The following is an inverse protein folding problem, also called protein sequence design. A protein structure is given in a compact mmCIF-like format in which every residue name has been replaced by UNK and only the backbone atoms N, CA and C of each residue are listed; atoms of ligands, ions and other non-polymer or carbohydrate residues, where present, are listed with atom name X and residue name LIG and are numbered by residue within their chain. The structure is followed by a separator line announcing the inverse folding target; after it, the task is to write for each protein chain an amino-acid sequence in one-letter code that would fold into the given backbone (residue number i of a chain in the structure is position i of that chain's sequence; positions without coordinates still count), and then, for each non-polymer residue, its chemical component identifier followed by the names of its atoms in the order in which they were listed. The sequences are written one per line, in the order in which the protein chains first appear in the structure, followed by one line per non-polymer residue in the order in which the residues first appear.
data_IF_626832664353
#
_entry.id   IF_626832664353
#
_cell.length_a   1.000
_cell.length_b   1.000
_cell.length_c   1.000
_cell.angle_alpha   90.00
_cell.angle_beta   90.00
_cell.angle_gamma   90.00
#
_symmetry.space_group_name_H-M   'P 1'
#
loop_
_entity.id
_entity.type
_entity.pdbx_description
1 polymer ?
#
# COMPACT_ATOMS: atom_id res chain seq x y z
N UNK A 1 4.37 -10.65 3.18
CA UNK A 1 4.47 -9.41 2.82
C UNK A 1 3.76 -8.10 2.72
N UNK A 2 2.34 -8.48 2.89
CA UNK A 2 0.93 -8.08 2.56
C UNK A 2 0.18 -7.67 3.47
N UNK A 3 0.25 -8.36 4.67
CA UNK A 3 -0.31 -7.93 5.91
C UNK A 3 -0.83 -6.42 7.37
N UNK A 4 0.40 -5.68 6.79
CA UNK A 4 0.73 -4.69 7.43
C UNK A 4 -0.07 -3.47 7.86
N UNK A 5 -1.16 -3.20 6.81
CA UNK A 5 -1.29 -1.97 6.64
C UNK A 5 -2.38 -1.66 7.13
N UNK A 6 -3.14 -2.10 8.32
CA UNK A 6 -4.49 -2.38 9.02
C UNK A 6 -4.83 -2.24 10.43
N UNK A 7 -3.57 -2.33 10.93
CA UNK A 7 -3.63 -2.74 13.17
C UNK A 7 -2.35 -1.55 13.51
N UNK A 8 -2.88 -0.42 13.73
CA UNK A 8 -1.79 0.08 14.79
C UNK A 8 -2.25 -0.19 16.34
N UNK A 9 -1.73 -1.31 16.58
CA UNK A 9 -1.52 -1.58 18.66
C UNK A 9 -1.28 -3.10 18.97
N UNK A 10 -0.62 -3.60 19.53
CA UNK A 10 -0.20 -4.75 20.10
C UNK A 10 -1.49 -5.81 19.53
N UNK A 11 -0.53 -6.79 19.09
CA UNK A 11 -0.61 -8.66 19.31
C UNK A 11 0.62 -8.72 18.56
N UNK A 12 1.32 -10.04 19.29
CA UNK A 12 2.05 -10.90 19.05
C UNK A 12 1.35 -11.54 18.38
N UNK A 13 1.28 -12.52 17.37
CA UNK A 13 1.78 -14.08 16.32
C UNK A 13 1.36 -14.12 14.59
N UNK A 14 2.88 -14.36 14.58
CA UNK A 14 2.96 -14.46 12.94
C UNK A 14 2.22 -16.05 12.17
N UNK A 15 2.09 -16.93 13.28
CA UNK A 15 1.83 -18.40 12.63
C UNK A 15 0.65 -18.59 12.21
N UNK A 16 -0.66 -17.99 12.77
CA UNK A 16 -1.52 -18.48 12.61
C UNK A 16 -2.68 -18.49 11.45
N UNK A 17 -1.92 -16.97 10.32
CA UNK A 17 -3.08 -16.52 9.40
C UNK A 17 -2.58 -17.27 7.88
N UNK A 18 -1.51 -19.08 8.01
CA UNK A 18 -1.29 -18.87 6.69
C UNK A 18 -1.98 -20.32 6.57
N UNK A 19 -2.61 -20.89 7.53
CA UNK A 19 -3.54 -21.76 7.65
C UNK A 19 -4.46 -21.49 7.39
N UNK A 20 -5.47 -20.62 6.96
CA UNK A 20 -6.70 -20.15 6.17
C UNK A 20 -6.65 -20.13 4.84
N UNK A 21 -5.72 -20.60 4.12
CA UNK A 21 -5.49 -20.90 2.41
C UNK A 21 -5.18 -22.31 2.26
N UNK A 22 -5.50 -23.14 3.23
CA UNK A 22 -4.64 -24.89 3.37
C UNK A 22 -5.98 -25.34 3.97
N UNK A 23 -6.99 -26.01 3.00
CA UNK A 23 -7.56 -27.10 3.31
C UNK A 23 -7.90 -27.95 2.03
N UNK A 24 -6.86 -28.83 1.94
CA UNK A 24 -6.72 -30.23 0.86
C UNK A 24 -7.01 -31.52 1.27
N UNK A 25 -8.22 -31.47 0.38
CA UNK A 25 -8.12 -32.69 0.11
C UNK A 25 -9.33 -33.14 -0.75
N UNK A 26 -8.09 -33.82 -2.01
CA UNK A 26 -8.61 -33.95 -3.53
C UNK A 26 -9.75 -35.01 -3.57
N UNK A 27 -10.86 -34.81 -4.18
CA UNK A 27 -11.75 -36.05 -4.57
C UNK A 27 -11.21 -36.79 -5.35
N UNK A 28 -11.58 -38.43 -4.75
CA UNK A 28 -11.15 -39.74 -5.69
C UNK A 28 -12.26 -39.27 -6.90
N UNK A 29 -11.78 -40.36 -7.74
CA UNK A 29 -11.99 -40.14 -9.22
C UNK A 29 -13.69 -41.18 -9.27
N UNK A 30 -14.06 -41.01 -9.92
CA UNK A 30 -16.14 -41.56 -10.42
C UNK A 30 -15.56 -43.17 -11.28
N UNK A 31 -16.47 -43.75 -10.11
CA UNK A 31 -16.90 -44.90 -11.35
C UNK A 31 -18.47 -45.28 -11.25
N UNK A 32 -18.73 -45.67 -12.79
CA UNK A 32 -20.22 -45.48 -12.98
C UNK A 32 -21.11 -46.62 -12.52
N UNK A 33 -22.19 -46.55 -12.55
CA UNK A 33 -23.58 -47.56 -12.57
C UNK A 33 -23.70 -48.71 -11.60
N UNK A 34 -24.57 -48.81 -11.07
CA UNK A 34 -25.88 -49.76 -11.33
C UNK A 34 -27.07 -49.71 -10.22
N UNK A 35 -28.37 -49.84 -10.83
CA UNK A 35 -29.29 -50.62 -10.08
C UNK A 35 -29.80 -51.72 -9.53
N UNK A 36 -30.34 -51.57 -7.87
CA UNK A 36 -32.12 -52.58 -8.10
C UNK A 36 -31.82 -52.75 -6.64
N UNK A 37 -33.31 -52.61 -5.94
CA UNK A 37 -33.50 -53.03 -4.78
C UNK A 37 -33.27 -54.10 -4.13
N UNK A 38 -33.89 -53.85 -2.39
CA UNK A 38 -34.99 -54.54 -2.06
C UNK A 38 -35.00 -53.89 -0.39
N UNK A 39 -36.11 -54.00 -0.24
CA UNK A 39 -37.28 -53.84 1.09
C UNK A 39 -35.89 -54.81 2.30
N UNK A 40 -35.74 -53.75 3.59
CA UNK A 40 -36.27 -54.79 5.05
C UNK A 40 -36.94 -54.12 6.03
N UNK A 41 -37.34 -54.43 6.92
CA UNK A 41 -38.62 -53.81 7.91
C UNK A 41 -38.16 -53.91 9.37
N UNK A 42 -38.16 -52.60 10.22
CA UNK A 42 -38.39 -52.58 11.65
C UNK A 42 -37.15 -52.60 12.33
N UNK A 43 -37.42 -51.97 13.30
CA UNK A 43 -38.10 -51.49 14.41
C UNK A 43 -37.86 -50.15 15.24
N UNK A 44 -38.35 -49.39 15.45
CA UNK A 44 -38.31 -47.63 16.13
C UNK A 44 -38.15 -48.35 17.75
N UNK A 45 -37.12 -47.72 18.24
CA UNK A 45 -37.35 -47.73 19.42
C UNK A 45 -35.96 -45.94 19.99
N UNK A 46 -37.78 -45.62 20.63
CA UNK A 46 -37.27 -44.16 20.89
C UNK A 46 -36.91 -43.88 22.34
N UNK A 47 -36.39 -42.58 22.26
CA UNK A 47 -35.41 -41.98 23.82
C UNK A 47 -35.95 -40.71 23.73
N UNK A 48 -36.82 -40.00 24.83
CA UNK A 48 -36.96 -38.90 24.77
C UNK A 48 -36.07 -37.86 25.23
N UNK A 49 -35.84 -36.65 24.67
CA UNK A 49 -35.16 -35.59 24.98
C UNK A 49 -35.88 -34.88 26.48
N UNK A 50 -35.49 -34.29 27.46
CA UNK A 50 -36.30 -33.21 28.34
C UNK A 50 -35.15 -31.79 28.16
N UNK A 51 -35.71 -30.96 28.08
CA UNK A 51 -35.21 -29.53 28.40
C UNK A 51 -34.96 -29.14 29.81
N UNK A 52 -33.92 -28.22 30.32
CA UNK A 52 -34.31 -27.74 31.76
C UNK A 52 -33.99 -26.40 30.89
N UNK A 53 -34.60 -25.10 31.14
CA UNK A 53 -34.38 -23.99 30.93
C UNK A 53 -34.27 -23.75 32.97
N UNK A 54 -33.12 -23.29 33.32
CA UNK A 54 -33.15 -22.07 34.43
C UNK A 54 -31.94 -20.87 34.29
N UNK A 55 -32.57 -19.93 34.44
CA UNK A 55 -32.52 -18.37 34.33
C UNK A 55 -31.64 -18.69 36.10
N UNK A 56 -30.70 -18.09 35.63
CA UNK A 56 -29.87 -16.77 37.22
C UNK A 56 -29.37 -15.69 37.18
N UNK A 57 -29.78 -14.66 37.40
CA UNK A 57 -29.73 -13.12 36.97
C UNK A 57 -28.57 -13.55 38.67
N UNK A 58 -27.27 -12.70 38.47
CA UNK A 58 -26.67 -12.60 39.47
C UNK A 58 -26.21 -10.90 39.53
N UNK A 59 -26.88 -10.27 40.16
CA UNK A 59 -25.93 -8.51 40.02
C UNK A 59 -24.43 -8.29 40.61
N UNK A 60 -23.70 -7.83 40.23
CA UNK A 60 -22.25 -7.60 41.15
C UNK A 60 -22.42 -6.31 42.02
N UNK A 61 -22.27 -6.15 43.07
CA UNK A 61 -22.16 -5.01 43.80
C UNK A 61 -21.12 -4.33 43.91
N UNK A 62 -20.80 -3.06 43.48
CA UNK A 62 -20.16 -1.89 43.71
C UNK A 62 -19.81 -1.87 45.30
N UNK A 63 -18.23 -2.12 45.51
CA UNK A 63 -17.79 -1.42 46.50
C UNK A 63 -17.01 0.13 46.42
N UNK A 64 -16.75 0.43 47.97
CA UNK A 64 -16.54 1.84 47.42
C UNK A 64 -14.60 1.66 48.33
N UNK A 65 -13.83 2.85 47.97
CA UNK A 65 -12.76 3.27 48.04
C UNK A 65 -12.50 3.98 49.44
N UNK A 66 -12.46 4.06 50.31
CA UNK A 66 -12.45 5.58 51.19
C UNK A 66 -10.78 6.19 50.86
N UNK A 67 -10.62 7.49 51.57
CA UNK A 67 -10.09 8.40 50.81
C UNK A 67 -8.70 8.96 52.10
N UNK A 68 -7.61 9.75 51.31
CA UNK A 68 -6.28 10.33 51.99
C UNK A 68 -5.38 9.84 53.25
N UNK A 69 -4.71 9.77 52.68
CA UNK A 69 -2.94 10.82 54.23
C UNK A 69 -1.88 11.10 52.78
N UNK A 70 -2.18 12.14 52.92
CA UNK A 70 -0.80 13.42 52.76
C UNK A 70 0.27 12.97 53.27
N UNK A 71 1.71 12.63 53.24
CA UNK A 71 3.22 12.74 53.07
C UNK A 71 4.01 13.93 52.27
N UNK A 72 4.63 14.98 52.74
CA UNK A 72 5.05 15.64 52.11
C UNK A 72 6.50 15.37 51.68
N UNK A 73 6.86 16.10 50.30
CA UNK A 73 8.51 15.42 49.73
C UNK A 73 9.31 16.77 50.66
N UNK A 74 10.42 16.32 50.86
CA UNK A 74 11.24 16.69 51.46
C UNK A 74 12.13 17.99 50.01
N UNK A 75 12.49 19.27 50.74
CA UNK A 75 13.58 20.07 50.01
C UNK A 75 14.69 19.32 49.50
N UNK A 76 14.75 19.69 48.06
CA UNK A 76 16.68 19.29 47.39
C UNK A 76 16.55 20.74 47.13
N UNK A 77 18.13 21.50 47.50
CA UNK A 77 18.02 22.76 46.93
C UNK A 77 18.84 22.13 45.58
N UNK A 78 18.05 23.01 44.21
CA UNK A 78 19.00 23.88 43.16
C UNK A 78 20.06 24.54 43.45
N UNK A 79 20.96 23.92 42.85
CA UNK A 79 21.98 25.16 42.30
C UNK A 79 22.18 25.28 41.31
N UNK A 80 22.34 26.73 40.79
CA UNK A 80 22.28 27.05 39.56
C UNK A 80 23.80 27.41 39.10
N UNK A 81 23.81 26.79 38.38
CA UNK A 81 25.42 27.26 37.59
C UNK A 81 25.28 28.25 36.79
N UNK A 82 26.02 29.15 36.77
CA UNK A 82 26.23 30.58 35.54
C UNK A 82 26.61 30.02 34.87
N UNK A 83 26.25 30.44 33.40
CA UNK A 83 26.34 30.52 32.03
C UNK A 83 27.45 31.31 31.98
N UNK A 84 28.91 31.49 31.22
CA UNK A 84 29.71 32.41 30.71
C UNK A 84 29.25 32.57 29.21
N UNK A 85 29.45 33.72 29.33
CA UNK A 85 28.51 34.97 28.29
C UNK A 85 29.69 34.82 27.00
N UNK A 86 28.79 34.78 25.99
CA UNK A 86 29.30 34.50 24.80
C UNK A 86 28.11 35.62 23.51
N UNK A 87 28.19 37.09 23.64
CA UNK A 87 27.06 37.75 22.71
C UNK A 87 27.82 37.51 21.30
N UNK A 88 27.47 36.19 20.81
CA UNK A 88 27.27 36.03 19.28
C UNK A 88 25.41 36.20 18.82
N UNK A 89 24.73 37.49 18.73
CA UNK A 89 23.33 37.61 18.25
C UNK A 89 23.63 36.56 16.92
N UNK A 90 22.76 35.40 17.16
CA UNK A 90 22.23 34.88 15.99
C UNK A 90 20.98 35.33 15.82
N UNK A 91 20.94 36.18 14.81
CA UNK A 91 19.79 36.59 14.26
C UNK A 91 19.09 35.50 13.64
N UNK A 92 17.98 34.84 14.66
CA UNK A 92 17.03 33.73 14.72
C UNK A 92 16.11 33.72 13.33
N UNK A 93 16.73 33.45 12.42
CA UNK A 93 15.66 33.71 11.17
C UNK A 93 14.60 32.98 11.10
N UNK A 94 13.71 33.51 11.48
CA UNK A 94 12.32 33.76 11.01
C UNK A 94 11.52 32.55 10.14
N UNK A 95 11.60 31.65 10.37
CA UNK A 95 10.89 30.95 9.15
C UNK A 95 9.72 30.80 9.23
N UNK A 96 8.25 30.95 8.19
CA UNK A 96 7.18 30.95 8.09
C UNK A 96 6.79 29.00 8.74
N UNK A 97 7.59 27.98 8.76
CA UNK A 97 7.27 27.02 9.79
C UNK A 97 8.26 26.50 9.85
N UNK A 98 8.84 25.11 11.24
CA UNK A 98 9.44 24.66 11.27
C UNK A 98 9.73 23.50 10.42
N UNK A 99 8.87 22.58 9.54
CA UNK A 99 8.72 22.20 8.94
C UNK A 99 7.50 22.45 7.50
N UNK A 100 8.01 21.94 6.68
CA UNK A 100 7.52 22.29 5.29
C UNK A 100 8.02 20.68 4.79
N UNK A 101 6.28 19.63 4.44
CA UNK A 101 6.81 18.71 3.88
C UNK A 101 5.98 18.55 1.90
N UNK A 102 6.67 18.11 1.55
CA UNK A 102 6.06 17.89 0.10
C UNK A 102 5.78 16.43 -0.03
N UNK A 103 4.50 15.87 -0.43
CA UNK A 103 3.50 15.26 -0.38
C UNK A 103 3.01 14.86 0.47
N UNK A 104 1.57 14.59 0.30
CA UNK A 104 1.42 13.97 1.46
C UNK A 104 0.56 12.52 1.45
N UNK A 105 1.57 11.84 1.21
CA UNK A 105 1.07 10.48 1.30
C UNK A 105 1.69 9.59 2.33
N UNK A 106 2.14 8.51 2.56
CA UNK A 106 2.15 8.12 4.09
C UNK A 106 3.08 8.08 5.19
N UNK A 107 4.35 8.34 4.45
CA UNK A 107 5.28 8.89 5.52
C UNK A 107 5.54 10.46 5.37
N UNK A 108 5.02 10.98 4.49
CA UNK A 108 4.69 12.83 4.41
C UNK A 108 3.31 12.91 5.72
N UNK A 109 2.38 12.33 5.79
CA UNK A 109 1.62 12.57 6.58
C UNK A 109 1.73 12.27 7.96
N UNK A 110 2.61 10.95 7.88
CA UNK A 110 2.70 10.23 9.46
C UNK A 110 3.84 11.59 9.85
N UNK A 111 4.77 12.02 9.26
CA UNK A 111 6.05 13.07 9.76
C UNK A 111 5.66 14.07 10.31
N UNK A 112 4.49 14.95 9.00
CA UNK A 112 4.18 16.28 9.63
C UNK A 112 2.90 16.03 10.68
N UNK A 113 2.41 15.01 10.99
CA UNK A 113 1.32 14.90 12.19
C UNK A 113 2.01 15.06 13.65
N UNK A 114 2.92 13.87 13.74
CA UNK A 114 3.47 13.42 14.88
C UNK A 114 5.07 14.80 15.62
N UNK A 115 5.65 15.81 14.09
CA UNK A 115 5.95 16.75 14.39
C UNK A 115 5.57 17.89 15.12
N UNK A 116 3.91 18.09 14.49
CA UNK A 116 2.87 18.83 14.78
C UNK A 116 2.40 18.69 16.05
N UNK A 117 2.33 17.10 16.95
CA UNK A 117 1.77 17.01 18.16
C UNK A 117 3.18 17.37 19.01
N UNK A 118 4.09 17.27 18.53
CA UNK A 118 5.71 17.71 19.33
C UNK A 118 5.87 19.14 19.57
N UNK A 119 4.70 19.94 18.91
CA UNK A 119 4.96 21.43 18.99
C UNK A 119 5.45 22.64 17.86
N UNK A 120 5.89 21.71 16.91
CA UNK A 120 6.30 21.93 15.77
C UNK A 120 5.19 22.98 15.18
N UNK A 121 5.40 24.09 14.43
CA UNK A 121 4.86 24.74 13.10
C UNK A 121 5.04 24.24 12.16
N UNK A 122 3.90 23.26 11.59
CA UNK A 122 4.20 22.47 9.86
C UNK A 122 3.32 22.90 9.33
N UNK A 123 3.74 22.56 7.71
CA UNK A 123 2.95 23.22 6.70
C UNK A 123 3.23 21.45 6.02
N UNK A 124 2.20 21.33 5.09
CA UNK A 124 2.29 20.03 4.23
C UNK A 124 1.72 20.22 2.62
N UNK A 125 2.14 20.17 1.34
CA UNK A 125 1.77 20.35 0.67
C UNK A 125 1.55 19.07 -0.68
N UNK A 126 0.63 18.96 -1.07
CA UNK A 126 -0.08 17.84 -2.04
C UNK A 126 -0.78 18.37 -2.79
N UNK A 127 -0.65 17.78 -4.58
CA UNK A 127 -1.46 17.92 -5.71
C UNK A 127 -3.21 17.75 -5.46
N UNK A 128 -3.03 17.77 -6.11
CA UNK A 128 -4.90 17.95 -6.24
C UNK A 128 -5.69 16.62 -6.26
N UNK A 129 -7.09 16.12 -5.74
CA UNK A 129 -6.82 15.03 -5.80
C UNK A 129 -7.23 14.47 -7.58
N UNK A 130 -6.72 12.88 -7.78
CA UNK A 130 -7.11 12.04 -8.81
C UNK A 130 -6.90 11.19 -8.49
N UNK A 131 -7.63 10.10 -9.08
CA UNK A 131 -7.61 8.72 -8.89
C UNK A 131 -6.49 7.94 -9.47
N UNK A 132 -5.98 8.86 -11.24
CA UNK A 132 -4.93 8.61 -11.48
C UNK A 132 -3.75 9.50 -11.48
N UNK A 133 -2.82 9.29 -10.89
CA UNK A 133 -1.50 10.30 -10.81
C UNK A 133 -0.99 11.07 -11.96
N UNK A 134 -0.53 12.21 -12.17
CA UNK A 134 -0.01 12.62 -12.94
C UNK A 134 0.95 13.97 -12.14
N UNK A 135 1.69 14.64 -13.40
CA UNK A 135 2.43 15.74 -13.18
C UNK A 135 1.65 16.78 -12.20
N UNK A 136 0.38 16.98 -12.22
CA UNK A 136 -0.42 18.20 -11.71
C UNK A 136 -1.55 17.48 -10.61
N UNK A 137 -1.49 16.19 -10.52
CA UNK A 137 -2.55 16.02 -10.00
C UNK A 137 -2.12 14.38 -9.07
N UNK A 138 -2.29 13.99 -7.93
CA UNK A 138 -2.19 13.49 -6.52
C UNK A 138 -2.98 13.34 -5.89
N UNK A 139 -3.09 14.05 -5.04
CA UNK A 139 -4.12 14.13 -3.75
C UNK A 139 -3.59 13.11 -1.78
N UNK A 140 -4.25 13.63 -1.47
CA UNK A 140 -3.61 13.67 -0.07
C UNK A 140 -4.37 12.17 0.48
N UNK A 141 -3.29 11.38 1.36
CA UNK A 141 -3.19 9.93 1.27
C UNK A 141 -2.21 9.33 0.36
N UNK A 142 -1.67 9.71 -1.05
CA UNK A 142 -0.85 9.00 -1.35
C UNK A 142 -1.23 8.11 -2.34
N UNK A 143 0.14 7.03 -2.83
CA UNK A 143 0.18 6.32 -3.85
C UNK A 143 -0.87 4.97 -2.97
N UNK A 144 -0.73 4.36 -1.43
CA UNK A 144 -1.21 3.51 -0.92
C UNK A 144 -2.66 3.82 -0.92
N UNK A 145 -3.05 4.64 -0.48
CA UNK A 145 -4.54 5.18 -0.23
C UNK A 145 -5.29 5.07 -1.40
N UNK A 146 -4.90 5.76 -2.72
CA UNK A 146 -5.73 6.41 -3.83
C UNK A 146 -5.20 5.47 -4.91
N UNK A 147 -4.28 4.42 -5.44
CA UNK A 147 -3.70 3.91 -6.15
C UNK A 147 -3.24 2.39 -6.05
N UNK A 148 -2.51 1.99 -4.37
CA UNK A 148 -2.02 0.73 -3.86
C UNK A 148 -2.89 -0.16 -3.06
N UNK A 149 -2.26 0.18 -2.06
CA UNK A 149 -2.77 -0.93 -0.80
C UNK A 149 -4.18 -0.88 -1.05
N UNK A 150 -5.26 0.13 -0.92
CA UNK A 150 -6.64 0.29 -0.42
C UNK A 150 -7.06 -0.59 -1.62
N UNK A 151 -7.50 0.66 -3.04
CA UNK A 151 -8.34 0.06 -3.84
C UNK A 151 -7.71 -1.35 -4.23
N UNK A 152 -6.23 -1.62 -4.61
CA UNK A 152 -6.05 -2.75 -4.63
C UNK A 152 -6.79 -4.14 -4.10
N UNK A 153 -6.70 -3.58 -2.58
CA UNK A 153 -7.20 -4.77 -1.37
C UNK A 153 -8.60 -5.08 -1.90
N UNK A 154 -9.42 -4.21 -2.33
CA UNK A 154 -10.54 -3.97 -2.40
C UNK A 154 -10.70 -5.05 -3.82
N UNK A 155 -10.61 -4.70 -4.69
CA UNK A 155 -10.21 -5.21 -5.72
C UNK A 155 -9.85 -6.96 -5.82
N UNK A 156 -8.92 -6.97 -4.61
CA UNK A 156 -8.75 -8.78 -4.75
C UNK A 156 -10.01 -9.37 -4.03
N UNK A 157 -10.37 -8.53 -3.06
CA UNK A 157 -11.78 -9.11 -2.01
C UNK A 157 -12.54 -9.45 -3.28
N UNK A 158 -13.34 -8.16 -3.95
CA UNK A 158 -14.18 -8.56 -5.08
C UNK A 158 -13.31 -9.98 -6.25
N UNK A 159 -12.08 -10.11 -6.67
CA UNK A 159 -12.12 -11.52 -7.38
C UNK A 159 -12.07 -12.64 -6.47
N UNK A 160 -12.04 -12.72 -5.18
CA UNK A 160 -11.91 -13.96 -4.19
C UNK A 160 -13.62 -14.38 -4.33
N UNK A 161 -14.38 -13.74 -4.52
CA UNK A 161 -15.75 -14.33 -4.32
C UNK A 161 -15.93 -15.37 -5.53
N UNK A 162 -15.64 -15.27 -6.65
CA UNK A 162 -15.46 -16.01 -7.72
C UNK A 162 -15.77 -17.27 -7.33
N UNK A 163 -14.46 -17.64 -6.58
CA UNK A 163 -13.84 -18.38 -6.28
C UNK A 163 -14.74 -19.50 -4.71
N UNK A 164 -15.15 -18.60 -4.29
CA UNK A 164 -15.73 -19.16 -3.06
C UNK A 164 -16.97 -19.25 -3.38
N UNK A 165 -17.87 -19.02 -4.40
CA UNK A 165 -19.35 -18.89 -4.66
C UNK A 165 -19.24 -20.80 -5.56
N UNK A 166 -17.80 -21.03 -5.72
CA UNK A 166 -17.65 -22.35 -6.71
C UNK A 166 -17.11 -23.38 -5.64
N UNK A 167 -16.94 -22.68 -5.21
CA UNK A 167 -16.27 -23.80 -3.43
C UNK A 167 -17.37 -24.71 -2.95
N UNK A 168 -18.17 -23.35 -2.51
CA UNK A 168 -19.79 -23.20 -1.57
C UNK A 168 -20.53 -24.50 -1.93
N UNK A 169 -20.44 -24.74 -3.45
CA UNK A 169 -21.32 -25.89 -3.37
C UNK A 169 -20.65 -26.87 -2.99
N UNK A 170 -19.19 -27.51 -1.99
CA UNK A 170 -18.97 -28.17 -1.49
C UNK A 170 -19.61 -28.15 -0.08
N UNK A 171 -20.24 -27.35 0.19
CA UNK A 171 -20.40 -27.30 1.47
C UNK A 171 -22.13 -27.25 1.37
N UNK A 172 -22.45 -27.43 0.09
CA UNK A 172 -24.25 -28.11 0.22
C UNK A 172 -24.90 -27.03 -0.42
N UNK A 173 -23.83 -25.17 -0.47
CA UNK A 173 -24.94 -24.44 -1.46
C UNK A 173 -25.58 -24.74 -2.68
N UNK A 174 -26.61 -24.42 -3.08
CA UNK A 174 -27.16 -25.01 -4.55
C UNK A 174 -27.58 -23.23 -4.79
N UNK A 175 -27.86 -22.66 -6.11
CA UNK A 175 -28.48 -21.77 -6.24
C UNK A 175 -28.56 -22.19 -8.42
N UNK A 176 -29.87 -21.39 -8.38
CA UNK A 176 -30.34 -21.41 -9.95
C UNK A 176 -29.05 -21.22 -11.21
N UNK A 177 -28.73 -19.96 -10.86
CA UNK A 177 -27.39 -19.32 -11.80
C UNK A 177 -26.27 -18.96 -10.98
N UNK A 178 -25.15 -19.02 -11.77
CA UNK A 178 -24.37 -18.56 -11.40
C UNK A 178 -24.20 -17.07 -11.04
N UNK A 179 -23.64 -16.57 -9.84
CA UNK A 179 -23.49 -14.45 -9.45
C UNK A 179 -22.84 -14.37 -10.38
N UNK A 180 -23.28 -12.78 -11.19
CA UNK A 180 -22.95 -11.86 -12.28
C UNK A 180 -22.30 -10.85 -11.28
N UNK A 181 -20.98 -10.38 -11.37
CA UNK A 181 -20.06 -9.47 -11.02
C UNK A 181 -20.52 -8.21 -11.95
N UNK A 182 -20.63 -6.89 -11.30
CA UNK A 182 -21.08 -6.02 -11.72
C UNK A 182 -19.77 -4.85 -11.93
N UNK A 183 -18.93 -4.60 -12.80
CA UNK A 183 -17.94 -3.78 -12.69
C UNK A 183 -17.87 -2.24 -11.93
N UNK A 184 -19.29 -1.77 -12.37
CA UNK A 184 -19.92 -0.54 -12.39
C UNK A 184 -20.10 -0.73 -11.27
N UNK A 185 -20.73 -1.44 -10.32
CA UNK A 185 -20.98 -1.11 -8.58
C UNK A 185 -19.14 -1.36 -7.87
N UNK A 186 -18.87 -1.98 -8.48
CA UNK A 186 -17.23 -2.53 -7.73
C UNK A 186 -16.62 -0.58 -8.12
N UNK A 187 -15.93 -0.44 -8.80
CA UNK A 187 -15.74 1.03 -8.78
C UNK A 187 -16.58 1.98 -8.59
N UNK A 188 -17.55 2.11 -8.52
CA UNK A 188 -18.32 2.58 -7.19
C UNK A 188 -18.26 3.24 -5.96
N UNK A 189 -18.10 2.00 -5.64
CA UNK A 189 -18.19 1.73 -4.02
C UNK A 189 -16.95 1.64 -3.87
N UNK A 190 -15.95 1.50 -4.76
CA UNK A 190 -14.09 1.90 -4.49
C UNK A 190 -13.88 3.06 -4.61
N UNK A 191 -14.53 4.07 -5.38
CA UNK A 191 -14.50 5.70 -5.41
C UNK A 191 -14.70 6.56 -4.29
N UNK A 192 -16.15 5.75 -3.54
CA UNK A 192 -17.01 6.60 -2.75
C UNK A 192 -15.66 6.26 -1.24
N UNK A 193 -15.36 5.09 -1.38
CA UNK A 193 -14.17 4.64 -0.03
C UNK A 193 -13.00 5.43 -0.30
N UNK A 194 -12.24 5.88 -1.82
CA UNK A 194 -11.47 6.87 -1.50
C UNK A 194 -11.80 8.23 -0.98
N UNK A 195 -12.66 9.04 -1.66
CA UNK A 195 -13.07 9.91 -1.48
C UNK A 195 -13.64 10.27 0.65
N UNK A 196 -14.00 9.20 0.91
CA UNK A 196 -13.95 8.89 2.35
C UNK A 196 -12.97 9.21 3.21
N UNK A 197 -11.56 8.27 2.56
CA UNK A 197 -10.64 8.03 2.60
C UNK A 197 -9.32 9.80 2.80
N UNK A 198 -9.90 10.42 1.63
CA UNK A 198 -9.21 11.53 1.47
C UNK A 198 -9.71 12.47 2.42
N UNK A 199 -10.82 12.69 2.78
CA UNK A 199 -11.42 12.92 3.99
C UNK A 199 -11.16 13.14 5.17
N UNK A 200 -10.98 11.57 5.63
CA UNK A 200 -10.23 11.56 6.75
C UNK A 200 -9.09 11.67 7.05
N UNK A 201 -7.79 11.37 5.83
CA UNK A 201 -6.37 12.27 5.60
C UNK A 201 -6.25 13.73 5.94
N UNK A 202 -7.53 14.41 5.39
CA UNK A 202 -7.22 15.94 5.76
C UNK A 202 -7.84 16.51 7.27
N UNK A 203 -8.59 15.54 7.32
CA UNK A 203 -8.82 15.69 9.02
C UNK A 203 -7.82 15.26 10.29
N UNK A 204 -7.02 14.48 9.77
CA UNK A 204 -5.98 14.08 10.93
C UNK A 204 -4.88 15.05 10.64
N UNK A 205 -4.65 15.73 9.26
CA UNK A 205 -3.96 17.04 9.60
C UNK A 205 -4.48 17.91 9.87
N UNK A 206 -5.40 18.35 10.11
CA UNK A 206 -6.40 20.06 10.53
C UNK A 206 -6.40 19.84 11.92
N UNK A 207 -6.56 18.19 12.65
CA UNK A 207 -6.61 17.90 13.77
C UNK A 207 -5.24 18.34 14.90
N UNK A 208 -4.21 18.12 13.66
CA UNK A 208 -2.94 18.10 14.62
C UNK A 208 -2.29 19.52 14.51
N UNK A 209 -3.24 20.18 13.66
CA UNK A 209 -2.82 22.44 13.52
C UNK A 209 -1.89 21.73 12.48
N UNK A 210 -1.97 21.04 11.52
CA UNK A 210 -0.73 20.87 10.19
C UNK A 210 -1.43 21.82 9.16
N UNK A 211 -0.95 22.85 8.65
CA UNK A 211 -1.65 23.84 7.44
C UNK A 211 -1.61 22.73 6.16
N UNK A 212 -2.15 22.07 5.97
CA UNK A 212 -2.21 21.78 4.36
C UNK A 212 -2.66 22.71 3.06
N UNK A 213 -1.97 22.80 2.51
CA UNK A 213 -1.70 23.55 1.04
C UNK A 213 -1.52 23.03 -0.22
N UNK A 214 -3.04 23.26 -0.72
CA UNK A 214 -3.10 22.41 -2.08
C UNK A 214 -2.14 22.84 -3.81
N UNK A 215 -1.50 22.20 -4.05
CA UNK A 215 -0.72 22.86 -5.31
C UNK A 215 0.81 21.95 -5.52
N UNK A 216 1.70 21.91 -6.16
CA UNK A 216 2.52 21.26 -6.69
C UNK A 216 3.72 22.11 -5.74
N UNK A 217 4.44 21.36 -4.56
CA UNK A 217 6.10 21.91 -3.94
C UNK A 217 6.80 21.84 -4.80
N UNK A 218 7.98 22.73 -4.82
CA UNK A 218 9.33 22.98 -5.66
C UNK A 218 10.07 23.72 -4.83
N UNK A 219 11.00 22.92 -4.79
CA UNK A 219 12.31 23.16 -3.62
C UNK A 219 12.67 24.68 -4.27
N UNK A 220 13.18 26.04 -3.90
CA UNK A 220 14.20 27.04 -4.50
C UNK A 220 14.89 27.03 -3.98
N UNK A 221 15.74 27.04 -2.64
CA UNK A 221 16.88 27.08 -1.96
C UNK A 221 16.44 25.90 -0.85
N UNK A 222 17.74 26.17 -0.03
CA UNK A 222 17.97 25.37 1.30
C UNK A 222 17.10 24.94 2.27
N UNK A 223 16.19 26.00 2.65
CA UNK A 223 15.01 26.99 3.23
C UNK A 223 13.67 27.07 2.90
N UNK A 224 13.46 26.93 1.55
CA UNK A 224 11.92 28.06 0.98
C UNK A 224 11.62 26.88 -0.18
N UNK A 225 10.46 26.38 -0.30
CA UNK A 225 9.03 26.37 -1.10
C UNK A 225 8.34 26.76 -1.16
N UNK A 226 8.54 26.45 -2.85
CA UNK A 226 7.15 27.18 -3.62
C UNK A 226 6.38 26.41 -4.17
N UNK A 227 5.41 27.02 -3.53
CA UNK A 227 3.68 26.29 -4.13
C UNK A 227 2.53 26.75 -4.79
N UNK A 228 2.50 26.77 -6.08
CA UNK A 228 1.99 27.54 -6.98
C UNK A 228 2.36 29.04 -7.16
N UNK A 229 3.71 29.27 -7.09
CA UNK A 229 3.90 30.60 -7.71
C UNK A 229 4.12 31.38 -6.03
N UNK A 230 3.47 31.06 -4.48
CA UNK A 230 4.36 31.30 -3.39
C UNK A 230 5.20 30.69 -2.98
N UNK A 231 5.64 31.61 -2.40
CA UNK A 231 7.18 31.51 -1.55
C UNK A 231 6.82 30.83 -0.09
N UNK A 232 7.05 30.08 0.49
CA UNK A 232 7.17 29.26 1.98
C UNK A 232 8.47 28.96 2.50
N UNK A 233 8.75 29.42 3.58
CA UNK A 233 10.43 29.76 4.49
C UNK A 233 10.27 28.45 5.28
N UNK A 234 10.75 27.70 5.62
CA UNK A 234 11.07 26.53 6.83
C UNK A 234 12.01 26.45 6.97
N UNK A 235 12.86 26.00 8.37
CA UNK A 235 13.35 25.55 9.11
C UNK A 235 13.95 23.88 8.38
N UNK A 236 13.29 23.07 8.29
CA UNK A 236 13.49 21.83 7.47
C UNK A 236 12.26 21.78 6.92
N UNK A 237 12.79 20.79 5.53
CA UNK A 237 12.05 20.93 4.35
C UNK A 237 11.97 18.95 3.94
N UNK A 238 11.06 18.56 4.46
CA UNK A 238 10.76 16.75 4.38
C UNK A 238 10.05 16.69 2.97
N UNK A 239 10.88 16.00 2.20
CA UNK A 239 10.53 15.45 0.70
C UNK A 239 10.19 13.68 0.73
N UNK A 240 8.68 13.93 0.71
CA UNK A 240 7.46 12.31 0.33
C UNK A 240 7.06 12.15 -0.55
N UNK A 241 7.40 12.46 -1.85
CA UNK A 241 7.03 12.52 -3.35
C UNK A 241 6.30 11.17 -3.39
N UNK A 242 7.08 9.97 -2.76
CA UNK A 242 6.56 8.68 -3.50
C UNK A 242 7.46 8.44 -4.66
N UNK A 243 6.99 7.10 -5.89
CA UNK A 243 7.71 7.04 -6.58
C UNK A 243 6.36 7.28 -8.04
N UNK A 244 6.56 6.70 -9.19
CA UNK A 244 5.49 6.28 -10.63
C UNK A 244 5.52 5.49 -11.10
N UNK A 245 4.78 4.85 -11.92
CA UNK A 245 4.74 3.68 -12.93
C UNK A 245 5.58 3.98 -13.65
N UNK A 246 7.01 2.64 -14.23
CA UNK A 246 7.90 3.40 -15.06
C UNK A 246 7.12 2.41 -16.32
N UNK A 247 7.06 3.36 -17.33
CA UNK A 247 6.62 2.87 -18.80
C UNK A 247 8.00 2.11 -19.82
N UNK A 248 8.47 1.53 -20.44
CA UNK A 248 9.48 1.36 -21.35
C UNK A 248 9.43 2.29 -22.33
N UNK A 249 10.45 2.77 -23.10
CA UNK A 249 10.12 2.94 -24.73
C UNK A 249 10.00 2.35 -25.75
N UNK A 250 8.82 1.93 -25.93
CA UNK A 250 8.72 1.23 -26.90
C UNK A 250 7.54 2.00 -27.75
N UNK A 251 7.36 1.28 -29.30
CA UNK A 251 6.80 2.44 -30.01
C UNK A 251 5.38 1.47 -29.66
N UNK A 252 3.61 2.62 -29.68
CA UNK A 252 2.86 1.63 -28.82
C UNK A 252 2.47 2.09 -27.81
N UNK A 253 3.67 2.46 -26.96
CA UNK A 253 3.71 2.62 -25.29
C UNK A 253 2.49 3.39 -24.53
N UNK A 254 2.05 4.56 -25.92
CA UNK A 254 0.98 5.25 -25.71
C UNK A 254 -0.59 4.70 -25.61
N UNK A 255 -0.57 3.17 -25.84
CA UNK A 255 -1.81 2.58 -26.09
C UNK A 255 -1.66 1.51 -24.31
N UNK A 256 -0.90 1.29 -23.51
CA UNK A 256 -0.50 0.81 -22.66
C UNK A 256 -1.22 1.07 -21.54
N UNK A 257 -1.68 0.52 -20.15
CA UNK A 257 -2.03 1.42 -19.07
C UNK A 257 -1.12 0.79 -18.09
N UNK A 258 -0.72 1.32 -16.76
CA UNK A 258 -0.34 1.27 -15.70
C UNK A 258 -1.23 0.67 -14.19
N UNK A 259 -0.30 0.52 -13.24
CA UNK A 259 -1.62 0.19 -11.83
C UNK A 259 -2.49 1.08 -11.52
N UNK A 260 -2.00 1.89 -12.15
CA UNK A 260 -3.12 3.27 -11.46
C UNK A 260 -4.30 3.60 -12.45
N UNK A 261 -4.26 3.31 -13.84
CA UNK A 261 -5.57 3.15 -15.15
C UNK A 261 -6.34 2.08 -14.40
N UNK A 262 -5.38 0.85 -14.24
CA UNK A 262 -5.80 -0.48 -14.32
C UNK A 262 -7.08 -0.38 -12.91
N UNK A 263 -6.89 0.46 -12.24
CA UNK A 263 -7.81 0.60 -10.79
C UNK A 263 -8.83 1.85 -11.32
N UNK A 264 -8.69 2.04 -12.45
CA UNK A 264 -9.79 3.43 -12.74
C UNK A 264 -10.32 2.96 -14.10
N UNK A 265 -10.09 1.58 -14.63
CA UNK A 265 -11.19 1.21 -15.71
C UNK A 265 -12.28 1.75 -15.66
N UNK A 266 -12.90 1.84 -16.90
CA UNK A 266 -14.68 2.09 -17.45
C UNK A 266 -15.28 0.83 -17.64
N UNK A 267 -14.58 0.08 -17.63
CA UNK A 267 -14.90 -1.66 -18.19
C UNK A 267 -13.80 -2.51 -17.73
N UNK A 268 -14.41 -3.42 -17.03
CA UNK A 268 -13.87 -4.87 -16.90
C UNK A 268 -12.82 -5.13 -18.11
N UNK A 269 -11.65 -5.70 -18.49
CA UNK A 269 -10.94 -6.15 -19.64
C UNK A 269 -11.41 -7.62 -19.66
N UNK A 270 -11.46 -8.22 -20.56
CA UNK A 270 -12.24 -9.31 -21.27
C UNK A 270 -11.01 -10.41 -21.20
N UNK A 271 -9.93 -9.81 -21.84
CA UNK A 271 -8.54 -10.10 -22.69
C UNK A 271 -7.82 -9.23 -21.91
N UNK A 272 -6.42 -9.75 -21.36
CA UNK A 272 -5.21 -8.82 -20.90
C UNK A 272 -4.24 -9.22 -20.83
N UNK A 273 -2.92 -8.51 -21.37
CA UNK A 273 -1.60 -8.71 -21.57
C UNK A 273 -0.84 -7.59 -19.70
N UNK A 274 -0.79 -8.62 -19.10
CA UNK A 274 -0.22 -7.78 -17.70
C UNK A 274 1.83 -8.19 -18.31
N UNK A 275 2.71 -6.93 -18.29
CA UNK A 275 3.90 -7.29 -18.26
C UNK A 275 4.79 -7.02 -17.39
N UNK A 276 5.22 -7.61 -16.50
CA UNK A 276 5.86 -7.78 -15.21
C UNK A 276 6.09 -8.79 -14.71
N UNK A 277 6.85 -9.28 -13.93
CA UNK A 277 7.11 -10.09 -12.94
C UNK A 277 7.04 -10.05 -11.17
N UNK A 278 6.65 -8.75 -10.90
CA UNK A 278 6.78 -8.02 -9.99
C UNK A 278 5.38 -8.92 -8.82
N UNK A 279 5.31 -8.30 -7.64
CA UNK A 279 4.25 -8.31 -6.83
C UNK A 279 2.94 -7.13 -7.53
N UNK A 280 3.07 -6.86 -8.15
CA UNK A 280 1.64 -5.53 -8.53
C UNK A 280 1.24 -6.05 -9.95
N UNK A 281 2.25 -7.28 -10.71
CA UNK A 281 1.92 -7.71 -12.14
C UNK A 281 0.94 -9.16 -11.46
N UNK A 282 1.31 -9.75 -10.46
CA UNK A 282 0.68 -10.99 -10.31
C UNK A 282 -0.65 -10.28 -9.46
N UNK A 283 -0.64 -9.34 -8.99
CA UNK A 283 -1.88 -8.79 -7.82
C UNK A 283 -2.63 -8.69 -8.99
N UNK A 284 -2.78 -7.87 -9.73
CA UNK A 284 -3.92 -7.46 -10.88
C UNK A 284 -3.83 -8.83 -12.17
N UNK A 285 -3.05 -10.06 -11.79
CA UNK A 285 -3.31 -11.16 -12.74
C UNK A 285 -4.43 -11.95 -11.76
N UNK A 286 -3.94 -11.98 -10.91
CA UNK A 286 -5.13 -12.88 -10.03
C UNK A 286 -6.25 -12.36 -9.70
N UNK A 287 -6.36 -10.77 -9.41
CA UNK A 287 -7.41 -9.63 -9.91
C UNK A 287 -8.49 -10.21 -11.43
N UNK A 288 -7.51 -9.75 -12.37
CA UNK A 288 -8.78 -9.95 -13.40
C UNK A 288 -9.33 -11.48 -13.52
N UNK A 289 -8.16 -12.67 -13.04
CA UNK A 289 -8.76 -13.29 -13.60
C UNK A 289 -9.89 -14.26 -12.43
N UNK A 290 -9.79 -13.60 -11.33
CA UNK A 290 -10.75 -13.60 -10.31
C UNK A 290 -12.20 -13.56 -11.06
N UNK A 291 -11.93 -11.58 -11.65
CA UNK A 291 -13.01 -11.78 -12.19
C UNK A 291 -13.32 -12.09 -13.98
N UNK A 292 -12.61 -12.94 -14.01
CA UNK A 292 -13.01 -13.91 -15.41
C UNK A 292 -12.73 -13.25 -16.39
N UNK A 293 -11.49 -12.93 -16.46
CA UNK A 293 -10.59 -12.69 -17.38
C UNK A 293 -9.76 -13.28 -18.12
N UNK A 294 -9.68 -12.94 -19.43
CA UNK A 294 -8.10 -14.11 -20.20
C UNK A 294 -6.76 -13.39 -19.81
N UNK A 295 -6.19 -13.61 -19.00
CA UNK A 295 -5.01 -12.97 -18.73
C UNK A 295 -3.71 -13.67 -19.01
N UNK A 296 -2.73 -12.94 -19.74
CA UNK A 296 -1.23 -13.25 -20.19
C UNK A 296 -0.51 -12.47 -19.42
N UNK A 297 0.33 -13.15 -18.74
CA UNK A 297 1.80 -12.72 -17.79
C UNK A 297 3.19 -12.89 -18.47
N UNK A 298 3.77 -11.65 -19.25
CA UNK A 298 5.27 -11.71 -19.59
C UNK A 298 5.90 -11.34 -18.71
N UNK A 299 6.93 -12.03 -18.59
CA UNK A 299 8.32 -11.96 -17.79
C UNK A 299 9.71 -11.82 -18.61
N UNK A 300 10.58 -11.02 -18.57
CA UNK A 300 11.72 -11.46 -19.44
C UNK A 300 12.76 -12.41 -18.59
N UNK A 301 12.52 -12.63 -17.34
CA UNK A 301 12.72 -13.58 -16.70
C UNK A 301 12.58 -15.41 -16.62
N UNK A 302 12.80 -16.12 -16.24
CA UNK A 302 12.51 -17.57 -16.05
C UNK A 302 11.42 -17.45 -14.97
N UNK A 303 11.70 -16.54 -14.28
CA UNK A 303 10.72 -16.68 -13.07
C UNK A 303 10.19 -15.43 -12.32
N UNK A 304 8.59 -15.40 -11.96
CA UNK A 304 7.96 -14.57 -11.13
C UNK A 304 8.91 -14.16 -9.89
N UNK A 305 8.33 -12.73 -9.29
CA UNK A 305 9.03 -12.28 -7.61
C UNK A 305 10.82 -13.01 -7.41
N UNK A 306 11.19 -11.78 -8.48
CA UNK A 306 12.66 -11.97 -8.28
C UNK A 306 13.07 -11.33 -6.91
N UNK A 307 13.77 -11.60 -5.78
CA UNK A 307 14.17 -11.84 -4.30
C UNK A 307 13.87 -12.01 -3.48
N UNK A 308 12.15 -13.10 -3.97
CA UNK A 308 12.16 -14.00 -3.17
C UNK A 308 12.47 -15.32 -3.27
N UNK A 309 12.17 -16.47 -1.88
CA UNK A 309 12.20 -17.66 -2.08
C UNK A 309 12.24 -18.38 -3.32
N UNK A 310 13.03 -19.32 -4.04
CA UNK A 310 13.04 -19.98 -5.03
C UNK A 310 12.10 -21.28 -5.06
N UNK A 311 11.82 -21.91 -3.91
CA UNK A 311 11.12 -22.64 -3.57
C UNK A 311 9.04 -22.01 -3.80
N UNK A 312 9.13 -20.75 -3.11
CA UNK A 312 7.72 -20.08 -3.43
C UNK A 312 7.40 -19.94 -4.59
N UNK A 313 8.41 -19.03 -5.24
CA UNK A 313 8.40 -18.26 -6.81
C UNK A 313 7.58 -19.69 -8.00
N UNK A 314 8.40 -20.88 -7.23
CA UNK A 314 7.71 -21.77 -8.66
C UNK A 314 7.06 -22.67 -8.44
N UNK A 315 6.15 -22.52 -6.57
CA UNK A 315 4.51 -22.47 -6.11
C UNK A 315 3.81 -21.87 -6.51
N UNK A 316 3.90 -20.77 -6.42
CA UNK A 316 3.11 -19.43 -7.12
C UNK A 316 2.96 -19.18 -8.28
N UNK A 317 3.83 -19.69 -8.88
CA UNK A 317 3.67 -19.59 -10.62
C UNK A 317 2.94 -20.88 -11.00
N UNK A 318 3.30 -21.86 -10.60
CA UNK A 318 2.32 -23.25 -10.63
C UNK A 318 1.12 -22.97 -10.39
N UNK A 319 0.75 -22.65 -9.38
CA UNK A 319 -0.50 -22.69 -8.66
C UNK A 319 -1.53 -21.38 -9.62
N UNK A 320 -0.98 -20.45 -10.23
CA UNK A 320 -1.71 -19.42 -10.69
C UNK A 320 -2.13 -20.01 -12.28
N UNK A 321 -1.10 -20.46 -12.42
CA UNK A 321 -1.07 -20.92 -14.33
C UNK A 321 -2.32 -22.47 -14.26
N UNK A 322 -2.30 -22.97 -13.13
CA UNK A 322 -3.15 -23.74 -12.65
C UNK A 322 -4.69 -23.64 -12.76
N UNK A 323 -4.94 -22.19 -12.59
CA UNK A 323 -6.27 -21.36 -12.37
C UNK A 323 -6.54 -20.60 -13.54
N UNK A 324 -5.93 -20.59 -14.74
CA UNK A 324 -5.76 -20.11 -16.13
C UNK A 324 -5.19 -19.47 -16.24
N UNK A 325 -4.18 -18.53 -15.38
CA UNK A 325 -3.24 -17.51 -16.39
C UNK A 325 -1.84 -17.93 -17.13
N UNK A 326 -1.85 -17.71 -17.91
CA UNK A 326 -1.31 -17.72 -18.96
C UNK A 326 0.39 -16.73 -19.04
N UNK A 327 1.38 -17.69 -18.85
CA UNK A 327 2.88 -17.49 -18.21
C UNK A 327 3.51 -17.18 -19.75
N UNK A 328 4.01 -15.86 -20.05
CA UNK A 328 5.28 -16.47 -21.70
C UNK A 328 6.37 -15.72 -20.64
N UNK A 329 6.77 -16.71 -19.97
CA UNK A 329 8.36 -16.60 -19.87
C UNK A 329 9.96 -16.08 -20.45
N UNK A 330 10.20 -15.84 -20.32
CA UNK A 330 11.98 -15.19 -20.95
C UNK A 330 11.73 -14.71 -21.97
N UNK A 331 10.00 -13.76 -22.12
CA UNK A 331 9.56 -13.06 -23.20
C UNK A 331 9.31 -11.50 -23.29
N UNK A 332 10.22 -10.63 -23.72
CA UNK A 332 9.71 -9.15 -23.85
C UNK A 332 9.48 -8.37 -24.95
N UNK A 333 8.84 -7.43 -24.39
CA UNK A 333 7.88 -7.00 -25.50
C UNK A 333 8.70 -5.40 -25.97
N UNK A 334 8.23 -5.44 -27.44
CA UNK A 334 8.69 -4.80 -28.30
C UNK A 334 8.47 -3.47 -29.00
N UNK A 335 7.00 -3.81 -29.12
CA UNK A 335 5.77 -3.07 -29.74
C UNK A 335 4.08 -3.40 -29.33
N UNK A 336 3.96 -2.27 -29.23
CA UNK A 336 2.23 -2.46 -28.98
C UNK A 336 1.59 -1.88 -30.75
N UNK A 337 0.63 -2.36 -31.14
CA UNK A 337 -0.39 -2.43 -32.16
C UNK A 337 -1.14 -2.31 -31.98
N UNK A 338 -1.83 -1.31 -32.28
CA UNK A 338 -3.29 -1.13 -31.92
C UNK A 338 -4.31 -1.73 -33.50
N UNK A 339 -4.91 -2.38 -33.63
CA UNK A 339 -5.89 -2.96 -34.82
C UNK A 339 -7.18 -1.69 -35.10
N UNK A 340 -7.17 -2.07 -36.17
CA UNK A 340 -8.84 -1.03 -36.78
C UNK A 340 -10.06 -1.13 -36.30
N UNK A 341 -10.07 -2.61 -35.64
CA UNK A 341 -11.57 -3.04 -34.43
C UNK A 341 -11.41 -2.38 -33.21
N UNK A 342 -10.08 -1.94 -32.77
CA UNK A 342 -9.65 -1.20 -31.44
C UNK A 342 -8.90 -2.52 -30.72
N UNK A 343 -8.54 -3.33 -30.64
CA UNK A 343 -8.14 -4.24 -30.00
C UNK A 343 -6.58 -4.58 -30.16
N UNK A 344 -5.52 -4.74 -29.30
CA UNK A 344 -4.49 -4.57 -28.84
C UNK A 344 -3.50 -5.88 -29.18
N UNK A 345 -2.53 -5.69 -29.94
CA UNK A 345 -1.25 -6.48 -30.00
C UNK A 345 -0.19 -6.58 -29.24
N UNK A 346 0.25 -7.30 -28.64
CA UNK A 346 1.99 -7.37 -27.87
C UNK A 346 2.81 -8.12 -29.01
N UNK A 347 3.55 -7.16 -29.79
CA UNK A 347 5.07 -7.96 -30.38
C UNK A 347 6.32 -7.77 -29.30
N UNK A 348 6.88 -9.36 -29.21
CA UNK A 348 7.88 -9.62 -28.29
C UNK A 348 8.55 -10.22 -28.93
N UNK A 349 9.72 -10.62 -27.92
CA UNK A 349 11.44 -11.38 -28.90
C UNK A 349 10.55 -12.45 -29.47
N UNK A 350 9.54 -13.03 -29.62
CA UNK A 350 9.41 -14.63 -29.74
C UNK A 350 8.35 -14.74 -30.44
N UNK A 351 7.02 -13.65 -30.53
CA UNK A 351 6.13 -13.63 -31.74
C UNK A 351 5.32 -12.31 -31.31
N UNK A 352 3.86 -12.25 -32.08
CA UNK A 352 2.98 -11.17 -31.90
C UNK A 352 1.58 -12.27 -31.07
N UNK A 353 1.19 -11.48 -30.21
CA UNK A 353 0.06 -12.18 -29.62
C UNK A 353 -0.76 -11.10 -29.63
N UNK A 354 -2.29 -11.40 -30.26
CA UNK A 354 -3.52 -10.36 -30.55
C UNK A 354 -4.53 -10.58 -29.57
N UNK A 355 -5.48 -9.65 -30.23
CA UNK A 355 -6.62 -9.75 -29.28
C UNK A 355 -6.96 -9.04 -27.60
N UNK A 356 -5.84 -8.56 -27.16
CA UNK A 356 -5.56 -7.59 -25.57
C UNK A 356 -6.85 -6.51 -26.15
N UNK A 357 -7.51 -6.75 -25.18
CA UNK A 357 -8.51 -5.49 -24.33
C UNK A 357 -7.25 -4.39 -24.49
N UNK A 358 -6.89 -4.53 -23.34
CA UNK A 358 -5.84 -4.10 -22.58
C UNK A 358 -4.64 -4.53 -22.57
N UNK A 359 -3.34 -3.50 -22.68
CA UNK A 359 -1.80 -4.11 -21.95
C UNK A 359 -1.37 -3.20 -21.02
N UNK A 360 -1.14 -4.06 -19.56
CA UNK A 360 -1.21 -3.13 -18.52
C UNK A 360 0.84 -3.65 -18.31
N UNK A 361 1.32 -2.25 -18.17
CA UNK A 361 3.24 -2.45 -17.75
C UNK A 361 2.93 -2.63 -15.96
N UNK A 362 3.26 -3.63 -15.29
CA UNK A 362 3.80 -3.13 -14.23
C UNK A 362 5.35 -3.87 -14.14
N UNK A 363 5.69 -3.16 -14.56
CA UNK A 363 7.75 -3.31 -14.77
C UNK A 363 8.44 -2.65 -13.70
N UNK A 364 7.95 -2.07 -13.20
CA UNK A 364 8.72 -1.05 -11.95
C UNK A 364 8.09 0.23 -11.24
N UNK A 365 8.86 0.74 -10.68
CA UNK A 365 8.13 2.22 -10.45
C UNK A 365 9.58 3.34 -10.48
N UNK A 366 9.70 4.32 -10.78
CA UNK A 366 10.85 5.21 -10.45
C UNK A 366 10.54 6.41 -9.11
N UNK A 367 11.80 6.47 -8.13
CA UNK A 367 11.01 7.91 -7.36
C UNK A 367 10.69 9.06 -8.18
N UNK A 368 9.90 9.68 -7.61
CA UNK A 368 8.96 11.29 -8.10
C UNK A 368 9.71 12.35 -8.13
N UNK A 369 11.00 12.94 -8.56
CA UNK A 369 12.03 13.22 -7.95
C UNK A 369 12.38 14.17 -9.32
N UNK A 370 11.78 14.15 -10.58
CA UNK A 370 11.61 15.09 -11.30
C UNK A 370 10.80 16.40 -11.55
N UNK A 371 11.66 17.83 -11.87
CA UNK A 371 11.34 19.18 -11.20
C UNK A 371 10.73 19.27 -10.08
N UNK A 372 11.32 18.85 -9.08
CA UNK A 372 11.57 19.38 -7.78
C UNK A 372 12.40 20.28 -6.98
N UNK A 373 13.42 20.84 -8.00
CA UNK A 373 13.89 21.87 -8.20
C UNK A 373 15.64 21.31 -6.97
N UNK A 374 15.71 19.78 -6.94
CA UNK A 374 16.78 19.00 -6.35
C UNK A 374 18.05 19.78 -6.80
N UNK A 375 18.58 19.67 -8.26
CA UNK A 375 19.58 20.05 -8.99
C UNK A 375 19.76 21.51 -8.43
N UNK A 376 19.09 21.92 -8.43
CA UNK A 376 19.60 24.00 -7.99
C UNK A 376 20.10 24.05 -6.43
N UNK A 377 19.75 23.14 -5.78
CA UNK A 377 20.60 23.05 -3.73
C UNK A 377 21.13 22.07 -3.69
N UNK A 378 21.54 21.27 -4.62
CA UNK A 378 22.76 20.26 -4.55
C UNK A 378 22.39 19.27 -3.79
N UNK A 379 21.25 18.44 -3.59
CA UNK A 379 20.72 17.24 -3.20
C UNK A 379 21.33 16.19 -3.88
N UNK A 380 22.05 15.24 -3.93
CA UNK A 380 22.83 13.90 -4.41
C UNK A 380 21.55 12.97 -4.70
N UNK A 381 21.43 12.39 -5.82
CA UNK A 381 20.43 11.51 -6.40
C UNK A 381 20.93 10.37 -7.64
N UNK A 382 20.60 9.00 -7.04
CA UNK A 382 21.35 7.87 -7.64
C UNK A 382 21.22 8.15 -9.60
N UNK A 383 21.56 7.15 -9.67
CA UNK A 383 21.35 7.17 -10.97
C UNK A 383 19.69 6.79 -11.41
N UNK A 384 19.05 6.15 -10.74
CA UNK A 384 17.65 6.02 -11.06
C UNK A 384 17.00 6.93 -10.63
N UNK A 385 17.18 8.13 -10.03
CA UNK A 385 16.68 9.03 -9.89
C UNK A 385 16.61 9.50 -8.08
N UNK A 386 16.95 8.42 -7.40
CA UNK A 386 16.52 8.37 -5.83
C UNK A 386 17.34 9.62 -5.10
N UNK A 387 16.44 10.00 -4.27
CA UNK A 387 17.27 10.78 -3.45
C UNK A 387 18.04 9.91 -2.64
N UNK A 388 19.62 10.45 -2.17
CA UNK A 388 20.54 9.89 -1.65
C UNK A 388 20.21 10.06 -0.03
N UNK A 389 20.41 9.50 0.57
CA UNK A 389 20.30 9.84 1.92
C UNK A 389 20.99 8.67 3.36
N UNK A 390 20.86 9.49 4.28
CA UNK A 390 21.85 9.00 5.08
C UNK A 390 21.19 7.92 6.47
N UNK A 391 21.23 7.34 7.13
CA UNK A 391 20.85 6.22 8.02
C UNK A 391 19.83 6.76 9.05
N UNK A 392 19.31 8.46 9.47
CA UNK A 392 18.70 9.14 9.44
C UNK A 392 17.75 10.00 8.49
N UNK A 393 17.64 9.38 7.32
CA UNK A 393 16.89 10.05 5.96
C UNK A 393 17.17 11.23 6.10
N UNK A 394 18.38 11.88 6.49
CA UNK A 394 19.23 13.28 5.91
C UNK A 394 19.45 13.16 4.64
N UNK A 395 19.43 14.04 3.44
CA UNK A 395 19.92 14.09 2.60
C UNK A 395 21.22 14.78 2.69
N UNK A 396 22.21 15.11 0.96
CA UNK A 396 23.49 15.77 1.07
C UNK A 396 23.29 17.10 1.48
N UNK A 397 21.87 17.59 1.86
CA UNK A 397 21.87 19.57 2.02
C UNK A 397 21.00 19.02 3.75
N UNK A 398 22.00 19.64 4.85
CA UNK A 398 21.49 19.89 6.24
C UNK A 398 20.21 19.69 6.58
N UNK A 399 19.11 20.96 5.71
CA UNK A 399 17.75 21.26 5.91
C UNK A 399 17.05 20.33 5.33
N UNK A 400 17.34 19.52 4.36
CA UNK A 400 16.41 18.47 3.72
C UNK A 400 16.73 17.16 3.89
N UNK A 401 15.58 16.17 4.15
CA UNK A 401 15.08 15.26 4.56
C UNK A 401 14.36 14.37 3.50
N UNK A 402 14.86 13.22 2.82
CA UNK A 402 13.38 12.46 2.61
C UNK A 402 13.16 11.13 3.19
N UNK A 403 12.18 10.37 2.79
CA UNK A 403 11.77 9.65 3.16
C UNK A 403 10.64 8.76 2.07
N UNK A 404 9.90 7.68 2.41
CA UNK A 404 9.30 6.73 1.20
C UNK A 404 10.41 6.00 -0.08
N UNK A 405 9.22 5.99 -1.08
CA UNK A 405 9.57 5.26 -2.53
C UNK A 405 10.50 6.03 -2.82
N UNK A 406 10.69 7.86 -2.52
CA UNK A 406 11.47 9.03 -3.30
C UNK A 406 12.81 8.23 -3.31
N UNK A 407 13.50 7.44 -1.87
CA UNK A 407 14.59 7.11 -1.70
C UNK A 407 15.37 5.39 -2.25
N UNK A 408 14.41 5.02 -2.97
CA UNK A 408 14.20 3.81 -3.38
C UNK A 408 15.13 2.90 -2.09
N UNK A 409 14.74 2.79 -0.92
CA UNK A 409 15.08 1.98 -0.25
C UNK A 409 14.52 0.74 0.09
N UNK A 410 13.09 0.96 0.38
CA UNK A 410 12.13 -0.41 0.76
C UNK A 410 10.43 0.58 0.00
N UNK A 411 10.16 0.21 -0.44
CA UNK A 411 8.98 0.88 -1.30
C UNK A 411 7.82 -0.14 -0.80
N UNK A 412 7.58 0.58 0.64
CA UNK A 412 6.69 -0.07 1.50
C UNK A 412 6.19 0.76 1.77
N UNK A 413 4.55 0.90 2.48
CA UNK A 413 4.40 1.78 3.15
C UNK A 413 4.39 1.91 4.63
N UNK A 414 4.50 0.78 5.17
CA UNK A 414 4.90 0.64 6.71
C UNK A 414 6.44 1.06 7.12
N UNK A 415 7.38 0.95 5.88
CA UNK A 415 8.41 1.44 5.76
C UNK A 415 8.28 3.02 5.94
N UNK A 416 7.64 3.45 5.20
CA UNK A 416 7.48 4.84 4.86
C UNK A 416 6.76 5.62 6.19
N UNK A 417 6.08 4.99 6.71
CA UNK A 417 5.67 5.34 8.11
C UNK A 417 6.38 5.49 9.26
N UNK A 418 7.60 4.28 9.14
CA UNK A 418 8.74 3.87 9.98
C UNK A 418 9.28 4.98 10.08
N UNK A 419 9.92 5.48 8.92
CA UNK A 419 11.01 6.25 8.72
C UNK A 419 10.53 7.66 8.58
N UNK A 420 9.24 8.29 8.69
CA UNK A 420 8.42 9.41 8.74
C UNK A 420 8.28 9.30 10.18
N UNK A 421 8.01 8.53 11.06
CA UNK A 421 8.12 8.61 12.35
C UNK A 421 9.33 8.69 13.34
N UNK A 422 10.60 8.18 12.27
CA UNK A 422 12.03 8.28 12.75
C UNK A 422 12.49 9.63 12.65
N UNK A 423 12.40 10.12 11.48
CA UNK A 423 12.58 11.60 11.31
C UNK A 423 12.16 12.82 12.12
N UNK A 424 10.67 12.66 12.66
CA UNK A 424 10.07 13.44 13.30
C UNK A 424 10.73 13.34 14.77
N UNK A 425 10.95 12.03 15.25
CA UNK A 425 11.81 11.96 16.98
C UNK A 425 13.05 12.54 16.75
N UNK A 426 13.65 12.29 15.69
CA UNK A 426 14.95 13.13 15.55
C UNK A 426 15.02 14.09 15.47
N UNK A 427 14.26 14.92 14.53
CA UNK A 427 14.11 16.37 14.29
C UNK A 427 13.22 17.29 15.71
N UNK A 428 12.24 17.14 16.13
CA UNK A 428 11.80 17.20 16.90
C UNK A 428 11.74 17.31 18.25
N UNK A 429 12.56 16.32 18.60
CA UNK A 429 12.28 15.38 19.96
C UNK A 429 13.87 15.76 20.47
N UNK A 430 14.96 16.48 19.32
CA UNK A 430 16.40 15.51 19.69
C UNK A 430 16.51 14.22 19.78
N UNK A 431 15.80 13.33 19.32
CA UNK A 431 15.90 11.68 19.73
C UNK A 431 16.50 10.94 18.45
N UNK A 432 17.76 10.86 18.36
CA UNK A 432 18.32 10.34 17.14
C UNK A 432 18.15 8.95 16.77
N UNK A 433 16.99 8.78 16.20
CA UNK A 433 16.22 7.36 15.77
C UNK A 433 16.78 6.75 14.14
N UNK A 434 17.18 6.23 14.17
CA UNK A 434 17.11 5.32 12.66
C UNK A 434 16.16 4.55 12.54
N UNK A 435 15.74 4.02 10.81
CA UNK A 435 14.68 3.34 10.55
C UNK A 435 15.27 1.50 10.26
N UNK A 436 14.60 0.79 11.21
CA UNK A 436 15.01 -0.50 11.18
C UNK A 436 14.27 -1.50 10.45
N UNK A 437 14.60 -1.59 8.69
CA UNK A 437 14.55 -2.50 8.09
C UNK A 437 14.37 -3.87 8.16
N UNK A 438 15.09 -4.87 8.99
CA UNK A 438 15.46 -5.99 9.68
C UNK A 438 14.09 -6.62 9.55
N UNK A 439 12.87 -5.96 9.83
CA UNK A 439 10.94 -6.47 10.44
C UNK A 439 10.66 -6.38 9.24
N UNK A 440 11.28 -6.41 7.78
CA UNK A 440 10.52 -6.37 6.44
C UNK A 440 10.72 -7.74 6.02
N UNK A 441 12.72 -8.06 5.99
CA UNK A 441 13.17 -9.12 5.31
C UNK A 441 13.44 -10.27 6.34
N UNK A 442 12.56 -10.75 7.24
CA UNK A 442 12.48 -12.70 7.72
C UNK A 442 12.19 -12.98 6.39
N UNK A 443 13.18 -13.71 6.00
CA UNK A 443 12.61 -14.70 5.00
C UNK A 443 13.74 -15.21 4.93
N UNK A 444 14.50 -15.75 5.95
CA UNK A 444 15.74 -16.42 5.96
C UNK A 444 16.14 -16.57 7.15
N UNK A 445 16.26 -18.47 7.39
CA UNK A 445 17.60 -18.93 8.63
C UNK A 445 17.77 -18.42 9.79
N UNK A 446 17.41 -18.60 10.78
CA UNK A 446 18.17 -19.49 11.89
C UNK A 446 17.66 -20.97 11.83
#
# INVERSE_FOLDING_TARGET
MIFFCFFPEEQETPIYAMAAALSLRAPPPALASAVALRTFSTTLLSIPLKPLFASSSRALRSSPFPPFLSLLPSRRLAVRACADGGNGASFSRQFDFDLFTIGAGSGGVRASRFAATYGAKVAICELPFSTISSENAGGVGGTCVLRGCVPKKLFVYASQYSHDFEESHGFGWAYESEPKHDWSTLIANKNAELQRLTGIYKNILQNAGVTLIEGRGKIVDPHTVEVDGKLYTARHILISVGGRPNLPEIPGIEYAIDSDAALDLPSKPEKIAIVGGGYIALEFAGIFNGLKSEVHVFIRQKKVLRGFDEEIRDFVSEQMSLRGIEFHVEETPQAIVKSTDGLLSLRTNKGTIDGFSHIMFATGRRPNTKNLGLENVGVDLAENGAILVDEYSQTSVDSIWAVGDVTDRLNLTPVALMEGGAFAKTVFLNEPTKPNFTLFWKTGTE
#
